data_IF_004767592611
#
_entry.id   IF_004767592611
#
_cell.length_a   1.000
_cell.length_b   1.000
_cell.length_c   1.000
_cell.angle_alpha   90.00
_cell.angle_beta   90.00
_cell.angle_gamma   90.00
#
_symmetry.space_group_name_H-M   'P 1'
#
loop_
_entity.id
_entity.type
_entity.pdbx_description
1 polymer ?
#
# COMPACT_ATOMS: atom_id res chain seq x y z
N UNK A 1 36.58 18.33 -15.41
CA UNK A 1 35.34 17.30 -14.67
C UNK A 1 35.13 17.36 -13.55
N UNK A 2 34.30 17.42 -13.02
CA UNK A 2 34.34 17.00 -11.36
C UNK A 2 33.42 15.34 -11.10
N UNK A 3 34.63 15.16 -10.92
CA UNK A 3 33.56 13.42 -10.66
C UNK A 3 32.52 13.99 -9.14
N UNK A 4 31.21 13.68 -9.65
CA UNK A 4 30.32 13.58 -9.01
C UNK A 4 30.45 12.17 -7.82
N UNK A 5 30.50 12.26 -6.45
CA UNK A 5 30.29 11.16 -5.76
C UNK A 5 28.75 10.31 -6.13
N UNK A 6 29.21 8.95 -6.17
CA UNK A 6 28.12 7.87 -6.44
C UNK A 6 26.67 8.57 -5.13
N UNK A 7 25.69 8.30 -5.41
CA UNK A 7 24.33 8.80 -4.53
C UNK A 7 24.70 7.63 -3.12
N UNK A 8 24.00 8.10 -2.22
CA UNK A 8 23.95 6.85 -1.48
C UNK A 8 23.27 5.67 -1.09
N UNK A 9 23.94 4.88 -1.19
CA UNK A 9 22.71 3.53 -1.14
C UNK A 9 22.06 3.58 0.25
N UNK A 10 20.73 3.62 -0.22
CA UNK A 10 19.43 3.21 0.20
C UNK A 10 18.64 2.04 -0.35
N UNK A 11 17.70 1.69 0.70
CA UNK A 11 17.00 0.15 0.86
C UNK A 11 15.98 0.29 1.58
N UNK A 12 14.77 -0.63 1.38
CA UNK A 12 13.57 -0.43 2.36
C UNK A 12 14.12 -0.10 4.01
N UNK A 13 14.89 -1.49 3.96
CA UNK A 13 15.28 -1.40 5.63
C UNK A 13 16.05 -0.20 6.44
N UNK A 14 16.27 0.78 5.17
CA UNK A 14 16.67 1.98 6.45
C UNK A 14 15.67 2.87 6.28
N UNK A 15 14.58 2.55 6.00
CA UNK A 15 13.10 3.54 6.14
C UNK A 15 12.93 3.23 7.48
N UNK A 16 12.78 1.69 8.26
CA UNK A 16 12.71 1.60 9.50
C UNK A 16 11.50 0.80 9.67
N UNK A 17 10.83 0.40 8.88
CA UNK A 17 9.70 -0.39 8.47
C UNK A 17 9.30 -1.82 8.59
N UNK A 18 8.46 -2.12 9.12
CA UNK A 18 7.88 -3.74 9.57
C UNK A 18 7.53 -4.06 7.83
N UNK A 19 7.59 -4.79 7.23
CA UNK A 19 6.59 -5.52 6.34
C UNK A 19 4.47 -5.52 6.94
N UNK A 20 4.62 -5.70 8.41
CA UNK A 20 3.53 -5.59 8.54
C UNK A 20 3.19 -4.07 8.88
N UNK A 21 3.65 -3.26 8.63
CA UNK A 21 3.14 -1.55 8.91
C UNK A 21 2.71 -1.01 7.51
N UNK A 22 1.76 -0.52 7.25
CA UNK A 22 0.57 -0.22 6.50
C UNK A 22 1.36 0.44 5.51
N UNK A 23 2.52 1.30 5.80
CA UNK A 23 3.35 2.56 4.77
C UNK A 23 4.30 1.48 3.78
N UNK A 24 4.65 -0.19 4.51
CA UNK A 24 5.75 -0.86 3.83
C UNK A 24 4.98 -0.78 2.34
N UNK A 25 4.41 -1.46 1.98
CA UNK A 25 3.96 -1.59 0.32
C UNK A 25 4.80 0.49 -0.63
N UNK A 26 4.34 1.74 -0.03
CA UNK A 26 4.24 2.65 -0.43
C UNK A 26 5.61 2.79 -0.17
N UNK A 27 6.34 2.48 0.89
CA UNK A 27 8.00 2.60 0.71
C UNK A 27 8.31 2.35 0.01
N UNK A 28 8.46 0.74 -0.20
CA UNK A 28 9.28 0.33 -1.32
C UNK A 28 9.23 0.47 -2.78
N UNK A 29 7.48 1.75 -2.85
CA UNK A 29 7.51 2.03 -3.86
C UNK A 29 8.26 3.42 -4.51
N UNK A 30 8.58 4.42 -3.37
CA UNK A 30 9.27 5.24 -3.55
C UNK A 30 10.73 5.40 -3.26
N UNK A 31 11.22 4.10 -2.76
CA UNK A 31 12.50 3.15 -3.08
C UNK A 31 12.49 3.35 -3.99
N UNK A 32 12.04 2.43 -5.08
CA UNK A 32 12.55 1.54 -6.12
C UNK A 32 12.18 3.03 -6.96
N UNK A 33 11.48 4.36 -6.86
CA UNK A 33 11.76 5.69 -7.81
C UNK A 33 13.06 5.94 -7.03
N UNK A 34 13.53 6.07 -6.13
CA UNK A 34 15.01 6.49 -5.59
C UNK A 34 15.90 5.60 -6.60
N UNK A 35 15.84 4.38 -6.60
CA UNK A 35 16.85 3.92 -7.08
C UNK A 35 16.93 4.36 -9.03
N UNK A 36 15.23 4.66 -9.58
CA UNK A 36 15.26 5.15 -10.63
C UNK A 36 15.94 5.78 -11.45
N UNK A 37 16.59 7.23 -10.15
CA UNK A 37 16.59 8.31 -10.69
C UNK A 37 17.87 9.00 -10.07
N UNK A 38 18.60 8.20 -8.66
CA UNK A 38 19.37 8.43 -7.66
C UNK A 38 20.91 8.72 -8.81
N UNK A 39 20.98 8.21 -9.43
CA UNK A 39 22.39 8.68 -10.75
C UNK A 39 22.36 10.05 -11.17
N UNK A 40 20.86 10.41 -11.43
CA UNK A 40 21.10 11.65 -12.15
C UNK A 40 20.13 12.82 -11.62
N UNK A 41 20.03 12.16 -10.32
CA UNK A 41 19.83 13.49 -9.12
C UNK A 41 21.15 14.54 -8.53
N UNK A 42 20.82 15.49 -8.63
CA UNK A 42 21.89 16.46 -7.88
C UNK A 42 22.07 15.91 -6.35
N UNK A 43 23.44 16.61 -5.66
CA UNK A 43 23.40 16.22 -3.76
C UNK A 43 22.27 16.64 -3.05
N UNK A 44 22.18 17.78 -3.65
CA UNK A 44 20.53 18.55 -3.13
C UNK A 44 19.00 18.17 -2.94
N UNK A 45 19.03 17.10 -4.14
CA UNK A 45 17.44 16.39 -4.95
C UNK A 45 17.47 15.72 -3.90
N UNK A 46 18.73 14.98 -3.95
CA UNK A 46 19.31 13.19 -2.94
C UNK A 46 18.82 13.34 -1.44
N UNK A 47 19.52 14.16 -1.18
CA UNK A 47 19.18 14.97 0.33
C UNK A 47 17.60 14.98 0.78
N UNK A 48 17.31 15.67 0.08
CA UNK A 48 15.67 15.98 -0.14
C UNK A 48 14.94 14.69 -0.15
N UNK A 49 15.22 13.99 -0.99
CA UNK A 49 14.48 13.17 -0.87
C UNK A 49 14.78 12.31 0.20
N UNK A 50 15.85 11.95 0.63
CA UNK A 50 15.90 10.62 1.46
C UNK A 50 15.79 11.45 2.69
N UNK A 51 15.61 12.54 3.11
CA UNK A 51 14.59 13.36 4.12
C UNK A 51 13.61 12.69 4.06
N UNK A 52 12.36 13.00 3.47
CA UNK A 52 11.10 12.40 3.16
C UNK A 52 11.07 11.00 3.32
N UNK A 53 11.99 10.26 3.71
CA UNK A 53 12.07 8.48 3.72
C UNK A 53 13.08 8.78 4.73
N UNK A 54 13.31 9.19 5.41
CA UNK A 54 13.59 8.90 6.97
C UNK A 54 12.71 8.34 7.99
N UNK A 55 13.23 7.58 8.96
CA UNK A 55 12.06 6.99 9.73
C UNK A 55 11.70 8.24 10.73
N UNK A 56 12.32 9.12 10.67
CA UNK A 56 11.24 9.90 12.09
C UNK A 56 10.57 10.83 11.13
N UNK A 57 10.65 11.08 9.30
CA UNK A 57 9.44 11.89 8.75
C UNK A 57 8.94 11.35 7.51
N UNK A 58 8.99 9.78 7.63
CA UNK A 58 8.07 8.77 6.49
C UNK A 58 6.84 8.96 7.29
N UNK A 59 6.19 9.33 8.19
CA UNK A 59 4.91 8.90 8.74
C UNK A 59 4.14 10.69 8.19
N UNK A 60 4.90 11.87 7.76
CA UNK A 60 4.09 12.49 7.30
C UNK A 60 4.09 12.93 5.98
N UNK A 61 5.16 11.69 5.52
CA UNK A 61 5.39 12.07 3.64
C UNK A 61 4.68 10.71 3.06
N UNK A 62 4.46 9.49 3.68
CA UNK A 62 4.02 8.39 3.01
C UNK A 62 2.43 7.98 3.93
N UNK A 63 1.62 8.29 3.63
CA UNK A 63 0.15 8.46 4.25
C UNK A 63 -0.04 6.85 4.47
N UNK A 64 -0.34 5.99 5.83
CA UNK A 64 -1.05 5.29 5.65
C UNK A 64 -2.68 4.74 4.40
N UNK A 65 -1.96 4.20 3.72
CA UNK A 65 -2.79 3.24 2.86
C UNK A 65 -4.02 2.66 3.26
N UNK A 66 -4.84 3.57 4.31
CA UNK A 66 -6.31 2.84 4.55
C UNK A 66 -6.64 1.86 3.12
N UNK A 67 -6.61 0.61 3.19
CA UNK A 67 -7.25 -0.59 2.82
C UNK A 67 -8.93 -0.15 2.15
N UNK A 68 -9.22 0.90 2.78
CA UNK A 68 -10.87 0.84 2.75
C UNK A 68 -11.22 2.03 2.36
N UNK A 69 -9.80 2.91 1.85
CA UNK A 69 -9.91 4.63 1.26
C UNK A 69 -10.75 4.24 -0.63
N UNK A 70 -11.91 4.45 -0.26
CA UNK A 70 -12.88 4.09 -1.66
C UNK A 70 -11.79 5.05 -2.59
N UNK A 71 -11.57 4.54 -4.01
CA UNK A 71 -10.88 5.69 -5.05
C UNK A 71 -11.05 7.06 -4.92
N UNK A 72 -12.14 7.35 -4.90
CA UNK A 72 -12.90 8.88 -4.86
C UNK A 72 -12.76 9.71 -2.96
N UNK A 73 -12.08 8.65 -2.51
CA UNK A 73 -11.99 9.18 -1.01
C UNK A 73 -10.47 10.74 -1.00
N UNK A 74 -11.04 11.52 -0.46
CA UNK A 74 -10.22 13.10 -0.63
C UNK A 74 -8.74 12.86 0.35
N UNK A 75 -8.49 11.12 1.18
CA UNK A 75 -7.72 11.08 1.63
C UNK A 75 -6.96 10.31 0.79
N UNK A 76 -7.06 9.90 -0.80
CA UNK A 76 -6.42 8.95 -1.24
C UNK A 76 -6.04 10.08 -2.84
N UNK A 77 -6.58 11.30 -2.63
CA UNK A 77 -5.92 12.21 -3.80
C UNK A 77 -4.75 12.75 -3.74
N UNK A 78 -3.84 12.98 -4.37
CA UNK A 78 -2.33 13.80 -3.98
C UNK A 78 -2.92 15.07 -4.17
N UNK A 79 -3.46 15.53 -3.92
CA UNK A 79 -3.89 17.03 -3.71
C UNK A 79 -3.94 17.83 -2.35
N UNK A 80 -4.04 16.36 -1.04
CA UNK A 80 -4.06 16.90 0.25
C UNK A 80 -2.91 16.54 0.86
N UNK A 81 -2.17 15.57 -0.04
CA UNK A 81 -0.89 15.72 0.46
C UNK A 81 0.10 16.51 0.62
N UNK A 82 1.08 16.18 1.64
CA UNK A 82 1.76 18.03 2.20
C UNK A 82 2.75 18.58 1.59
N UNK A 83 3.30 17.38 0.60
CA UNK A 83 3.92 17.87 -0.43
C UNK A 83 3.65 18.15 -1.90
N UNK A 84 1.80 18.25 -1.83
CA UNK A 84 1.88 18.58 -3.19
C UNK A 84 1.49 20.47 -2.72
N UNK A 85 1.77 20.86 -4.27
CA UNK A 85 2.40 22.51 -4.21
C UNK A 85 1.42 23.21 -4.10
N UNK A 86 0.99 24.28 -3.11
CA UNK A 86 -0.19 25.29 -3.32
C UNK A 86 0.34 26.32 -4.97
N UNK A 87 -0.84 25.98 -5.72
CA UNK A 87 -0.43 26.94 -6.45
C UNK A 87 -0.75 27.91 -6.18
N UNK A 88 -0.05 28.93 -6.82
CA UNK A 88 -0.27 30.47 -6.73
C UNK A 88 -1.71 30.80 -7.44
N UNK A 89 -2.10 32.09 -6.85
CA UNK A 89 -3.86 31.90 -8.04
C UNK A 89 -3.59 32.21 -9.26
N UNK A 90 -2.37 32.41 -9.65
CA UNK A 90 -1.71 32.18 -10.98
C UNK A 90 -1.67 30.95 -11.76
N UNK A 91 -2.24 29.38 -10.90
CA UNK A 91 -1.92 28.07 -11.41
C UNK A 91 0.02 27.76 -11.60
N UNK A 92 0.39 28.67 -11.70
CA UNK A 92 2.20 28.37 -11.37
C UNK A 92 2.97 27.52 -10.48
N UNK A 93 4.15 27.00 -10.20
CA UNK A 93 4.86 26.55 -9.93
C UNK A 93 5.35 27.66 -9.26
N UNK A 94 5.59 27.91 -7.83
CA UNK A 94 7.01 28.54 -7.25
C UNK A 94 8.38 28.63 -7.64
N UNK A 95 8.44 29.83 -8.18
CA UNK A 95 10.07 29.47 -8.51
C UNK A 95 11.29 29.01 -7.93
N UNK A 96 10.99 28.78 -6.54
CA UNK A 96 12.03 28.82 -5.39
C UNK A 96 12.32 27.53 -5.07
N UNK A 97 11.56 25.96 -5.94
CA UNK A 97 11.48 24.88 -4.73
C UNK A 97 12.22 23.71 -6.08
N UNK A 98 12.42 22.86 -5.07
CA UNK A 98 12.69 21.55 -5.74
C UNK A 98 11.33 20.87 -5.87
N UNK A 99 10.40 20.82 -6.87
CA UNK A 99 9.51 20.18 -7.01
C UNK A 99 9.48 19.11 -7.65
N UNK A 100 10.07 19.17 -8.23
CA UNK A 100 11.08 17.70 -9.22
C UNK A 100 11.02 16.35 -7.87
N UNK A 101 11.71 16.60 -7.02
CA UNK A 101 11.80 15.61 -5.54
C UNK A 101 10.32 14.97 -5.06
N UNK A 102 9.46 16.28 -4.80
CA UNK A 102 8.51 16.08 -4.10
C UNK A 102 7.72 15.33 -5.25
N UNK A 103 7.54 16.03 -6.82
CA UNK A 103 6.33 14.81 -8.07
C UNK A 103 7.22 13.75 -8.02
N UNK A 104 8.58 13.47 -7.95
CA UNK A 104 8.88 12.26 -7.78
C UNK A 104 8.20 11.00 -6.73
N UNK A 105 8.22 11.26 -5.40
CA UNK A 105 7.68 11.06 -4.28
C UNK A 105 5.95 10.79 -4.63
N UNK A 106 5.15 12.02 -4.92
CA UNK A 106 3.89 12.11 -5.28
C UNK A 106 3.37 10.68 -6.10
N UNK A 107 4.37 10.61 -7.24
CA UNK A 107 4.16 10.06 -8.52
C UNK A 107 4.60 8.66 -8.32
N UNK A 108 5.25 8.02 -6.85
CA UNK A 108 5.25 6.91 -6.39
C UNK A 108 4.26 6.13 -5.97
N UNK A 109 3.57 6.78 -5.03
CA UNK A 109 2.05 6.85 -3.99
C UNK A 109 0.92 7.10 -4.69
N UNK A 110 0.84 7.91 -5.73
CA UNK A 110 -0.36 7.89 -6.49
C UNK A 110 -0.50 7.63 -7.69
N UNK A 111 -1.46 6.70 -8.30
CA UNK A 111 -1.66 6.33 -9.91
C UNK A 111 -2.02 7.20 -10.36
N UNK A 112 -2.53 8.59 -10.08
CA UNK A 112 -2.68 9.44 -10.88
C UNK A 112 -2.78 10.95 -10.04
N UNK A 113 -1.78 11.61 -10.63
CA UNK A 113 -1.76 13.20 -10.20
C UNK A 113 -2.37 14.14 -11.35
N UNK A 114 -3.11 15.02 -10.37
CA UNK A 114 -4.07 15.96 -10.86
C UNK A 114 -3.79 16.68 -12.73
N UNK A 115 -4.05 16.88 -13.50
CA UNK A 115 -4.04 17.30 -14.99
C UNK A 115 -3.25 18.65 -14.61
N UNK A 116 -3.82 19.36 -13.87
CA UNK A 116 -2.74 20.59 -13.83
C UNK A 116 -1.42 20.98 -13.02
N UNK A 117 -1.27 19.73 -12.63
CA UNK A 117 -0.29 19.61 -11.59
C UNK A 117 0.97 18.98 -12.39
N UNK A 118 0.54 17.56 -13.45
CA UNK A 118 1.44 17.49 -14.37
C UNK A 118 1.83 18.08 -15.55
N UNK A 119 0.98 19.28 -16.21
CA UNK A 119 0.98 20.04 -17.01
C UNK A 119 2.00 21.25 -16.60
N UNK A 120 2.16 21.53 -15.17
CA UNK A 120 2.99 22.81 -14.51
C UNK A 120 4.03 22.08 -14.23
N UNK A 121 4.92 20.53 -13.89
CA UNK A 121 5.43 19.95 -14.10
C UNK A 121 6.05 20.00 -15.39
N UNK A 122 5.63 19.52 -16.40
CA UNK A 122 5.68 19.32 -18.01
C UNK A 122 6.39 20.86 -18.10
N UNK A 123 5.88 22.05 -17.84
CA UNK A 123 6.23 23.17 -18.47
C UNK A 123 7.57 23.99 -18.14
N UNK A 124 7.82 23.30 -16.76
CA UNK A 124 8.71 23.95 -16.00
C UNK A 124 10.24 22.61 -16.56
N UNK A 125 10.11 21.18 -16.33
CA UNK A 125 10.69 20.31 -16.04
C UNK A 125 11.23 19.63 -17.66
N UNK A 126 9.73 20.18 -18.43
CA UNK A 126 9.91 19.21 -20.49
C UNK A 126 9.56 18.01 -20.17
N UNK A 127 9.45 17.16 -19.04
CA UNK A 127 9.04 15.97 -19.07
C UNK A 127 8.13 15.37 -17.87
N UNK A 128 7.00 15.01 -17.55
CA UNK A 128 6.59 14.26 -16.46
C UNK A 128 7.19 12.68 -16.37
N UNK A 129 7.71 12.32 -17.17
CA UNK A 129 8.39 10.94 -17.13
C UNK A 129 9.30 11.13 -16.50
N UNK A 130 9.21 10.15 -15.34
CA UNK A 130 10.53 9.49 -14.50
C UNK A 130 11.69 8.54 -15.38
N UNK A 131 12.69 8.54 -15.95
CA UNK A 131 13.56 7.79 -16.40
C UNK A 131 13.75 6.66 -15.26
N UNK A 132 13.93 5.26 -16.36
CA UNK A 132 14.42 4.35 -15.19
C UNK A 132 16.32 4.28 -15.61
N UNK A 133 16.46 4.60 -14.73
CA UNK A 133 18.30 4.45 -14.24
C UNK A 133 18.78 3.50 -13.36
N UNK A 134 17.49 2.71 -13.08
CA UNK A 134 18.04 1.01 -11.60
C UNK A 134 19.00 0.30 -12.50
N UNK A 135 19.18 0.00 -13.13
CA UNK A 135 20.52 -0.68 -13.72
C UNK A 135 21.71 0.07 -13.01
N UNK A 136 21.94 1.25 -13.77
CA UNK A 136 23.01 2.32 -12.85
C UNK A 136 23.25 2.21 -11.71
N UNK A 137 21.99 2.17 -10.81
CA UNK A 137 22.13 2.25 -9.00
C UNK A 137 22.63 0.80 -9.41
N UNK A 138 22.00 -0.22 -9.49
CA UNK A 138 22.63 -1.67 -9.13
C UNK A 138 23.41 -1.95 -9.36
N UNK A 139 24.02 -1.58 -10.51
CA UNK A 139 25.69 -1.80 -10.80
C UNK A 139 26.40 -1.07 -9.61
N UNK A 140 25.82 0.12 -9.01
CA UNK A 140 27.01 0.36 -8.29
C UNK A 140 26.66 -0.08 -6.44
N UNK A 141 25.51 -0.70 -6.43
CA UNK A 141 25.06 -1.68 -5.31
C UNK A 141 24.25 -2.34 -5.63
N UNK A 142 24.70 -3.92 -5.76
CA UNK A 142 24.49 -5.17 -6.63
C UNK A 142 22.87 -5.39 -5.40
N UNK A 143 22.05 -5.51 -6.14
CA UNK A 143 20.88 -6.27 -4.58
C UNK A 143 21.53 -7.44 -4.25
N UNK A 144 21.44 -7.69 -2.53
CA UNK A 144 21.56 -9.09 -2.21
C UNK A 144 21.29 -10.48 -2.85
N UNK A 145 22.22 -11.26 -3.41
CA UNK A 145 21.72 -12.44 -4.04
C UNK A 145 20.75 -13.32 -2.81
N UNK A 146 19.62 -13.20 -3.31
CA UNK A 146 18.93 -14.41 -3.00
C UNK A 146 19.54 -15.53 -2.25
N UNK A 147 20.20 -15.84 -1.35
CA UNK A 147 20.29 -17.29 -1.04
C UNK A 147 19.43 -17.90 -0.83
N UNK A 148 18.91 -18.25 -1.89
CA UNK A 148 17.91 -19.70 -1.89
C UNK A 148 19.11 -20.68 -1.02
N UNK A 149 18.05 -20.87 -0.32
CA UNK A 149 18.92 -22.54 0.72
C UNK A 149 18.85 -23.18 -0.68
N UNK A 150 20.07 -23.91 -1.06
CA UNK A 150 19.97 -24.74 -1.57
C UNK A 150 19.56 -25.92 -0.57
N UNK A 151 18.03 -26.26 -0.43
CA UNK A 151 17.70 -27.76 -0.34
C UNK A 151 18.53 -29.12 -0.77
N UNK A 152 19.77 -29.23 -0.75
CA UNK A 152 20.59 -30.01 -0.94
C UNK A 152 19.17 -31.41 -0.39
N UNK A 153 19.14 -31.91 -1.30
CA UNK A 153 18.68 -33.27 -1.40
C UNK A 153 19.49 -34.33 -0.29
N UNK A 154 18.95 -34.57 1.18
CA UNK A 154 19.45 -35.15 1.84
C UNK A 154 18.84 -36.56 1.64
N UNK A 155 20.00 -37.31 1.09
CA UNK A 155 19.84 -38.51 0.43
C UNK A 155 19.09 -39.59 1.47
N UNK A 156 17.79 -39.95 1.33
CA UNK A 156 16.93 -40.81 2.46
C UNK A 156 17.71 -41.71 2.73
N UNK A 157 18.92 -42.27 2.69
CA UNK A 157 19.66 -43.23 3.59
C UNK A 157 20.56 -42.85 4.90
N UNK A 158 20.09 -41.72 5.31
CA UNK A 158 20.70 -41.07 6.68
C UNK A 158 19.88 -40.75 7.77
N UNK A 159 18.26 -41.32 7.66
CA UNK A 159 17.18 -40.60 8.14
C UNK A 159 17.02 -42.11 9.23
N UNK A 160 17.63 -43.58 8.92
CA UNK A 160 16.99 -44.93 9.59
C UNK A 160 17.97 -44.71 10.35
N UNK A 161 19.44 -44.13 10.79
CA UNK A 161 20.30 -44.30 12.13
C UNK A 161 20.20 -43.33 12.63
N UNK A 162 18.96 -42.50 13.13
CA UNK A 162 19.28 -41.51 14.06
C UNK A 162 17.80 -41.34 14.87
N UNK A 163 16.97 -42.64 14.77
CA UNK A 163 15.56 -42.96 15.40
C UNK A 163 15.55 -43.96 16.35
N UNK A 164 16.63 -43.92 17.25
CA UNK A 164 16.47 -44.70 18.83
C UNK A 164 15.85 -43.96 19.55
N UNK A 165 14.86 -43.74 19.86
CA UNK A 165 13.78 -42.97 20.86
C UNK A 165 13.78 -43.64 22.01
N UNK A 166 14.45 -43.90 23.18
CA UNK A 166 13.06 -43.94 24.25
C UNK A 166 12.59 -42.41 24.89
N UNK A 167 11.68 -42.19 24.57
CA UNK A 167 10.50 -41.77 25.79
C UNK A 167 10.82 -41.35 26.93
N UNK A 168 10.70 -39.89 27.71
CA UNK A 168 9.72 -39.37 28.86
C UNK A 168 9.76 -38.28 28.95
N UNK A 169 8.89 -37.53 29.20
CA UNK A 169 8.47 -36.27 29.98
C UNK A 169 9.01 -35.01 29.78
N UNK A 170 7.97 -34.42 30.29
CA UNK A 170 8.09 -33.00 30.53
C UNK A 170 7.57 -31.57 29.42
N UNK A 171 6.83 -31.60 29.28
CA UNK A 171 5.94 -30.11 29.65
C UNK A 171 5.77 -28.91 30.15
N UNK A 172 5.22 -28.32 29.33
CA UNK A 172 4.46 -26.67 29.72
C UNK A 172 4.50 -26.03 28.47
N UNK A 173 3.26 -25.85 28.24
CA UNK A 173 1.88 -25.32 28.68
C UNK A 173 2.56 -23.54 28.81
N UNK A 174 2.08 -23.13 27.55
CA UNK A 174 1.53 -21.38 27.93
C UNK A 174 -0.09 -21.45 26.73
N UNK A 175 -1.21 -21.49 27.28
CA UNK A 175 -2.22 -20.40 26.68
C UNK A 175 -2.61 -19.23 27.40
N UNK A 176 -3.26 -18.32 27.19
CA UNK A 176 -3.27 -17.20 25.80
C UNK A 176 -3.31 -15.68 26.33
N UNK A 177 -3.27 -14.94 25.45
CA UNK A 177 -3.68 -13.55 25.62
C UNK A 177 -4.78 -13.20 24.56
N UNK A 178 -6.13 -13.07 25.35
CA UNK A 178 -7.25 -12.04 24.71
C UNK A 178 -6.97 -10.71 24.82
N UNK A 179 -7.48 -9.93 24.07
CA UNK A 179 -7.21 -8.37 23.92
C UNK A 179 -6.30 -7.58 22.59
N UNK A 180 -6.91 -7.12 21.72
CA UNK A 180 -8.14 -5.96 21.28
C UNK A 180 -8.17 -6.27 19.98
N UNK A 181 -9.51 -6.61 19.78
CA UNK A 181 -10.25 -6.18 18.05
C UNK A 181 -10.11 -4.82 18.00
N UNK A 182 -9.63 -4.28 17.13
CA UNK A 182 -9.18 -2.50 16.93
C UNK A 182 -10.64 -3.29 15.62
N UNK A 183 -11.58 -2.36 15.87
CA UNK A 183 -12.76 -2.15 14.51
C UNK A 183 -11.99 -1.02 14.03
N UNK A 184 -12.87 -0.14 12.61
CA UNK A 184 -12.63 0.27 11.42
C UNK A 184 -12.50 1.91 12.67
N UNK A 185 -11.82 2.58 12.16
CA UNK A 185 -11.29 3.97 12.23
C UNK A 185 -12.46 4.90 12.02
N UNK A 186 -13.65 4.97 12.37
CA UNK A 186 -14.41 5.92 11.96
C UNK A 186 -15.53 6.43 13.04
N UNK A 187 -15.33 5.78 14.45
CA UNK A 187 -16.17 6.31 15.37
C UNK A 187 -15.20 6.35 16.87
N UNK A 188 -14.79 7.08 17.05
CA UNK A 188 -14.37 7.68 18.12
C UNK A 188 -15.43 8.39 18.84
N UNK A 189 -15.49 7.52 20.32
CA UNK A 189 -16.37 7.84 21.37
C UNK A 189 -16.47 9.72 21.29
N UNK A 190 -15.10 10.13 21.23
CA UNK A 190 -14.95 11.95 21.13
C UNK A 190 -15.58 12.25 20.30
N UNK A 191 -16.68 11.91 19.69
CA UNK A 191 -16.88 12.99 17.90
C UNK A 191 -18.40 12.93 18.73
N UNK A 192 -18.75 11.65 19.17
CA UNK A 192 -20.20 11.53 19.61
C UNK A 192 -20.67 12.60 21.27
N UNK A 193 -20.08 12.86 21.84
CA UNK A 193 -19.79 13.72 23.04
C UNK A 193 -19.69 14.71 22.84
N UNK A 194 -18.83 15.02 21.41
CA UNK A 194 -19.05 16.51 20.98
C UNK A 194 -20.17 17.41 20.23
N UNK A 195 -21.28 16.51 19.76
CA UNK A 195 -22.24 16.54 19.14
C UNK A 195 -24.01 16.59 20.34
N UNK A 196 -23.50 16.48 21.78
CA UNK A 196 -24.49 16.28 23.02
C UNK A 196 -24.03 17.18 23.71
N UNK A 197 -22.58 17.88 23.28
CA UNK A 197 -23.21 19.47 24.15
C UNK A 197 -24.06 20.31 24.37
N UNK A 198 -24.70 20.45 25.68
CA UNK A 198 -25.94 21.09 25.39
C UNK A 198 -25.06 22.43 25.15
N UNK A 199 -25.18 23.54 24.44
CA UNK A 199 -24.52 24.83 23.78
C UNK A 199 -24.85 25.87 24.81
N UNK A 200 -23.78 26.05 25.86
CA UNK A 200 -23.68 27.32 26.96
C UNK A 200 -23.89 28.61 26.04
N UNK A 201 -25.35 29.01 25.49
CA UNK A 201 -25.28 30.41 25.07
C UNK A 201 -25.56 31.35 26.43
N UNK A 202 -24.69 31.86 26.65
CA UNK A 202 -24.49 33.06 27.72
C UNK A 202 -26.06 33.58 27.09
N UNK A 203 -27.05 33.99 28.28
CA UNK A 203 -28.27 34.58 28.66
C UNK A 203 -27.91 35.49 29.47
N UNK A 204 -27.67 36.82 29.07
CA UNK A 204 -28.36 38.01 30.09
C UNK A 204 -29.99 37.80 29.75
N UNK A 205 -30.45 38.31 31.27
CA UNK A 205 -32.14 38.80 31.08
C UNK A 205 -32.78 38.00 31.24
N UNK A 206 -33.31 37.57 32.80
CA UNK A 206 -34.73 37.75 33.46
C UNK A 206 -35.70 37.13 32.64
N UNK A 207 -36.55 36.23 33.81
CA UNK A 207 -37.79 35.79 33.76
C UNK A 207 -37.95 34.64 34.14
N UNK A 208 -39.02 33.89 35.34
CA UNK A 208 -39.22 32.68 35.97
C UNK A 208 -40.54 32.46 35.22
N UNK A 209 -40.75 31.96 34.21
CA UNK A 209 -41.96 31.11 33.68
C UNK A 209 -41.51 29.69 33.68
N UNK A 210 -42.23 28.71 34.46
CA UNK A 210 -42.34 27.40 34.07
C UNK A 210 -41.83 26.45 33.42
N UNK A 211 -40.98 25.78 33.62
CA UNK A 211 -40.09 24.85 32.94
C UNK A 211 -40.01 23.13 32.68
N UNK A 212 -41.97 23.15 33.25
CA UNK A 212 -42.04 21.87 33.26
C UNK A 212 -42.54 21.24 32.20
N UNK A 213 -43.38 21.88 31.12
CA UNK A 213 -43.89 21.24 29.65
C UNK A 213 -43.02 21.03 28.43
N UNK A 214 -41.65 21.24 28.68
CA UNK A 214 -40.88 21.34 27.61
C UNK A 214 -40.02 20.33 27.26
N UNK A 215 -39.72 19.36 28.41
CA UNK A 215 -38.84 18.23 28.21
C UNK A 215 -38.90 16.80 27.48
N UNK A 216 -40.50 17.20 27.54
CA UNK A 216 -41.22 15.72 27.01
C UNK A 216 -40.99 15.34 25.18
N UNK A 217 -40.79 16.77 24.32
CA UNK A 217 -40.60 16.77 23.47
C UNK A 217 -39.38 16.62 22.52
N UNK A 218 -38.60 16.68 23.32
CA UNK A 218 -36.75 16.48 22.95
C UNK A 218 -36.16 15.58 22.84
N UNK A 219 -36.92 14.35 23.97
CA UNK A 219 -36.63 12.96 24.02
C UNK A 219 -37.03 11.88 22.64
N UNK A 220 -38.27 12.74 22.28
CA UNK A 220 -39.18 11.97 20.93
C UNK A 220 -38.22 12.21 19.47
N UNK A 221 -37.98 13.53 19.22
CA UNK A 221 -36.98 13.74 18.61
C UNK A 221 -35.64 13.23 18.13
N UNK A 222 -35.17 12.96 19.53
CA UNK A 222 -33.79 12.19 19.55
C UNK A 222 -33.86 10.93 19.54
N UNK A 223 -34.93 10.02 19.47
CA UNK A 223 -34.63 8.90 19.70
C UNK A 223 -35.27 8.72 17.82
N UNK A 224 -35.85 9.08 17.49
CA UNK A 224 -36.21 9.43 15.73
C UNK A 224 -34.45 9.30 14.78
N UNK A 225 -33.88 10.42 15.49
CA UNK A 225 -32.43 11.00 14.78
C UNK A 225 -31.55 9.06 15.05
N UNK A 226 -31.47 8.99 16.53
CA UNK A 226 -30.83 7.46 16.79
C UNK A 226 -31.42 6.25 15.34
N UNK A 227 -32.45 6.27 15.77
CA UNK A 227 -33.09 5.24 14.46
C UNK A 227 -33.21 5.54 13.29
N UNK A 228 -32.81 6.34 12.91
CA UNK A 228 -32.57 7.24 11.55
C UNK A 228 -30.96 6.66 11.18
N UNK A 229 -30.25 6.90 11.94
CA UNK A 229 -28.96 6.83 12.31
C UNK A 229 -28.36 4.92 11.56
N UNK A 230 -29.32 4.59 12.98
CA UNK A 230 -28.99 3.32 12.63
C UNK A 230 -29.51 2.60 11.47
N UNK A 231 -30.22 2.74 10.77
CA UNK A 231 -30.77 2.48 9.61
C UNK A 231 -29.63 3.03 8.44
N UNK A 232 -28.84 4.24 8.46
CA UNK A 232 -27.83 4.42 7.39
C UNK A 232 -26.81 3.48 7.76
N UNK A 233 -25.82 2.98 9.13
CA UNK A 233 -25.54 2.57 9.29
C UNK A 233 -25.71 0.47 9.12
N UNK A 234 -26.94 -0.08 8.88
CA UNK A 234 -27.47 -0.88 8.49
C UNK A 234 -27.23 -0.81 6.75
N UNK A 235 -27.26 -0.49 6.36
CA UNK A 235 -27.71 0.00 4.79
C UNK A 235 -26.06 0.34 4.44
N UNK A 236 -24.76 0.69 4.88
CA UNK A 236 -23.57 0.85 4.69
C UNK A 236 -22.99 -0.35 4.61
N UNK A 237 -23.49 -1.04 5.69
CA UNK A 237 -22.67 -2.83 6.19
C UNK A 237 -23.14 -3.40 5.00
N UNK A 238 -24.61 -3.46 4.94
CA UNK A 238 -24.87 -4.47 3.62
C UNK A 238 -24.36 -4.05 2.31
N UNK A 239 -24.31 -2.89 1.76
CA UNK A 239 -23.53 -2.15 0.71
C UNK A 239 -21.71 -2.46 0.37
N UNK A 240 -21.29 -2.67 2.13
CA UNK A 240 -20.01 -3.09 1.65
C UNK A 240 -19.63 -4.60 1.79
N UNK A 241 -20.84 -5.60 2.64
CA UNK A 241 -20.96 -6.77 1.99
C UNK A 241 -21.12 -6.96 0.49
N UNK A 242 -21.72 -6.52 -0.26
CA UNK A 242 -22.30 -6.74 -1.48
C UNK A 242 -20.90 -6.07 -2.32
N UNK A 243 -20.32 -5.35 -1.95
CA UNK A 243 -19.05 -5.13 -2.50
C UNK A 243 -17.84 -5.78 -2.28
N UNK A 244 -17.81 -6.81 -1.09
CA UNK A 244 -16.84 -7.47 -0.88
C UNK A 244 -16.93 -8.96 -1.35
N UNK A 245 -18.34 -9.20 -1.69
CA UNK A 245 -19.09 -10.43 -2.11
C UNK A 245 -19.04 -10.16 -3.82
N UNK A 246 -18.80 -9.30 -4.65
CA UNK A 246 -18.65 -9.26 -5.81
C UNK A 246 -16.79 -8.94 -6.27
N UNK A 247 -16.18 -8.11 -5.38
CA UNK A 247 -14.75 -8.60 -5.62
C UNK A 247 -13.99 -9.95 -5.33
N UNK A 248 -14.60 -10.72 -4.26
CA UNK A 248 -14.42 -12.15 -3.91
C UNK A 248 -14.96 -13.10 -5.53
N UNK A 249 -16.10 -12.57 -6.09
CA UNK A 249 -16.21 -13.19 -7.56
C UNK A 249 -15.85 -13.20 -8.54
N UNK A 250 -15.53 -11.99 -8.63
CA UNK A 250 -14.25 -11.09 -10.03
C UNK A 250 -12.95 -11.74 -9.98
N UNK A 251 -12.46 -12.10 -8.06
CA UNK A 251 -11.36 -12.56 -7.75
C UNK A 251 -11.02 -13.94 -8.47
N UNK A 252 -12.42 -15.17 -7.69
CA UNK A 252 -12.38 -16.33 -8.15
C UNK A 252 -12.86 -16.55 -9.90
N UNK A 253 -13.26 -15.32 -10.45
CA UNK A 253 -13.19 -15.88 -11.90
C UNK A 253 -11.70 -15.95 -12.55
N UNK A 254 -11.03 -14.70 -11.94
CA UNK A 254 -9.78 -14.56 -12.46
C UNK A 254 -9.12 -15.48 -12.39
N UNK A 255 -8.75 -16.51 -11.10
CA UNK A 255 -8.39 -17.44 -10.67
C UNK A 255 -8.33 -18.71 -11.87
N UNK A 256 -10.05 -18.75 -12.15
CA UNK A 256 -10.39 -19.78 -12.77
C UNK A 256 -9.85 -19.67 -14.51
N UNK A 257 -9.89 -18.32 -15.26
CA UNK A 257 -9.18 -17.69 -16.11
C UNK A 257 -7.71 -18.23 -16.19
N UNK A 258 -7.12 -17.95 -15.13
CA UNK A 258 -5.59 -18.38 -15.22
C UNK A 258 -5.14 -19.85 -15.20
N UNK A 259 -5.89 -20.53 -14.18
CA UNK A 259 -5.90 -22.18 -14.45
C UNK A 259 -6.55 -22.53 -15.47
N UNK A 260 -7.49 -22.02 -16.33
CA UNK A 260 -7.53 -22.64 -18.00
C UNK A 260 -6.22 -22.71 -18.59
N UNK A 261 -5.73 -21.10 -19.08
CA UNK A 261 -4.63 -20.69 -19.82
C UNK A 261 -3.70 -21.39 -19.04
N UNK A 262 -3.06 -21.59 -18.34
CA UNK A 262 -2.36 -22.60 -17.56
C UNK A 262 -2.20 -24.15 -18.10
N UNK A 263 -3.45 -24.61 -18.02
CA UNK A 263 -3.73 -26.09 -18.68
C UNK A 263 -3.98 -26.41 -20.09
N UNK A 264 -4.38 -25.12 -20.67
CA UNK A 264 -3.92 -25.16 -22.10
C UNK A 264 -2.53 -24.62 -22.71
N UNK A 265 -1.55 -23.90 -21.92
CA UNK A 265 0.08 -24.19 -22.09
C UNK A 265 0.32 -25.41 -22.26
N UNK A 266 0.03 -26.32 -20.68
CA UNK A 266 0.51 -27.60 -20.65
C UNK A 266 0.12 -28.30 -21.78
N UNK A 267 -1.31 -28.50 -22.29
CA UNK A 267 -1.20 -29.32 -23.42
C UNK A 267 -0.92 -28.88 -24.71
N UNK A 268 0.05 -27.66 -24.87
CA UNK A 268 0.51 -27.10 -26.32
C UNK A 268 2.16 -27.58 -26.11
N UNK A 269 2.17 -27.68 -25.01
CA UNK A 269 3.99 -28.10 -24.63
C UNK A 269 4.07 -29.69 -24.81
N UNK A 270 2.78 -30.18 -24.19
CA UNK A 270 3.00 -31.70 -24.79
C UNK A 270 2.56 -32.46 -25.96
N UNK A 271 1.90 -31.90 -26.46
CA UNK A 271 2.04 -31.65 -28.25
C UNK A 271 3.09 -31.64 -28.91
N UNK A 272 3.70 -30.41 -28.21
CA UNK A 272 5.25 -30.05 -28.88
C UNK A 272 6.12 -30.74 -28.48
N UNK A 273 6.33 -31.73 -27.76
CA UNK A 273 7.05 -32.50 -27.33
C UNK A 273 6.87 -33.53 -27.90
N UNK A 274 5.59 -33.91 -28.10
CA UNK A 274 5.57 -35.52 -28.84
C UNK A 274 5.72 -35.67 -30.54
N UNK A 275 5.45 -33.93 -31.25
CA UNK A 275 5.77 -34.08 -32.51
C UNK A 275 7.34 -33.99 -32.06
N UNK A 276 8.02 -33.39 -31.59
CA UNK A 276 9.59 -33.23 -31.31
C UNK A 276 9.93 -35.17 -31.15
N UNK A 277 9.36 -35.15 -30.45
CA UNK A 277 9.87 -37.21 -30.18
C UNK A 277 9.69 -38.15 -31.73
N UNK A 278 8.51 -37.66 -32.17
CA UNK A 278 8.22 -38.24 -33.39
C UNK A 278 9.29 -37.41 -35.03
N UNK A 279 9.33 -36.16 -34.68
CA UNK A 279 10.43 -36.12 -35.64
C UNK A 279 12.31 -36.77 -35.39
N UNK A 280 12.50 -37.36 -34.48
CA UNK A 280 13.62 -37.41 -33.82
C UNK A 280 13.53 -38.61 -33.86
N UNK A 281 12.74 -39.33 -33.55
CA UNK A 281 12.55 -41.14 -34.15
C UNK A 281 12.92 -41.29 -35.62
N UNK A 282 12.21 -40.55 -36.96
CA UNK A 282 11.92 -40.32 -37.97
C UNK A 282 13.55 -40.28 -38.69
N UNK A 283 14.53 -39.25 -37.51
CA UNK A 283 15.60 -39.23 -38.45
C UNK A 283 16.76 -40.37 -38.04
N UNK A 284 16.24 -40.86 -36.72
CA UNK A 284 16.74 -42.11 -36.04
C UNK A 284 16.96 -42.90 -37.31
N UNK A 285 15.67 -43.28 -37.48
CA UNK A 285 15.32 -44.46 -38.14
C UNK A 285 15.78 -44.61 -39.70
N UNK A 286 15.76 -42.99 -40.51
CA UNK A 286 16.67 -43.22 -41.70
C UNK A 286 18.27 -42.75 -41.50
N UNK A 287 19.23 -42.74 -40.63
CA UNK A 287 20.67 -43.05 -40.06
C UNK A 287 20.77 -44.27 -39.67
N UNK A 288 19.98 -45.09 -39.49
CA UNK A 288 20.44 -46.65 -39.40
C UNK A 288 19.63 -47.62 -40.24
N UNK A 289 19.44 -46.96 -41.76
CA UNK A 289 19.24 -47.65 -43.04
C UNK A 289 20.65 -47.09 -44.02
#
# INVERSE_FOLDING_TARGET
>A
MVESLPPPRFEISDCGLSESDPRYAAAVKCVQTYWKQATRMTEAQILRYLDYLNRKNIADFIPISAVTAEPDSVMARASTHELYPRFSVQGTLPNNGDFWTGYMLLSSLYEKLPPEYLRAIKKRFGSTTIGDHTDEYRHLYPAPAVQREIVTPVSNDDLRRLFNIPEAAEASTSTPSTTQSAAPGAWSIGNIIKTMSPSNRKRLGSGPESAAKRAKADNNEMLKKVNQQAEIIQEAIESLQEKQETKLQEMREAIEENKQAVTTMQGELRQFMSAVATTLRDIQERLDE
#
